data_IF_837211239806
#
_entry.id   IF_837211239806
#
_cell.length_a   1.000
_cell.length_b   1.000
_cell.length_c   1.000
_cell.angle_alpha   90.00
_cell.angle_beta   90.00
_cell.angle_gamma   90.00
#
_symmetry.space_group_name_H-M   'P 1'
#
loop_
_entity.id
_entity.type
_entity.pdbx_description
1 polymer ?
#
# COMPACT_ATOMS: atom_id res chain seq x y z
N UNK A 1 -11.56 -40.80 25.36
CA UNK A 1 -11.07 -40.16 27.02
C UNK A 1 -9.93 -39.50 26.36
N UNK A 2 -9.64 -38.36 26.68
CA UNK A 2 -8.20 -38.19 26.14
C UNK A 2 -6.87 -38.77 26.97
N UNK A 3 -6.19 -38.16 26.38
CA UNK A 3 -4.91 -38.92 27.57
C UNK A 3 -4.91 -37.41 28.28
N UNK A 4 -4.57 -37.95 30.01
CA UNK A 4 -3.66 -37.28 30.45
C UNK A 4 -2.78 -36.12 30.49
N UNK A 5 -2.10 -36.50 29.42
CA UNK A 5 -0.45 -36.11 29.26
C UNK A 5 -0.51 -35.97 27.50
N UNK A 6 -0.80 -34.70 26.58
CA UNK A 6 -0.24 -34.96 25.27
C UNK A 6 1.10 -34.41 24.73
N UNK A 7 1.73 -34.98 23.90
CA UNK A 7 2.47 -34.67 23.11
C UNK A 7 2.15 -33.24 22.11
N UNK A 8 2.66 -31.88 22.07
CA UNK A 8 2.35 -30.84 21.41
C UNK A 8 3.61 -30.39 20.79
N UNK A 9 3.53 -30.48 19.26
CA UNK A 9 4.38 -30.19 18.45
C UNK A 9 4.44 -28.58 18.23
N UNK A 10 5.50 -27.55 18.81
CA UNK A 10 5.32 -25.94 18.34
C UNK A 10 6.92 -25.79 18.13
N UNK A 11 6.40 -24.71 16.97
CA UNK A 11 7.85 -23.63 16.69
C UNK A 11 7.98 -22.09 16.91
N UNK A 12 8.62 -22.14 18.10
CA UNK A 12 9.01 -20.95 18.81
C UNK A 12 8.87 -19.71 17.87
N UNK A 13 7.91 -18.75 18.08
CA UNK A 13 7.69 -17.48 17.06
C UNK A 13 8.00 -16.32 17.97
N UNK A 14 8.14 -15.07 18.13
CA UNK A 14 8.80 -14.44 18.52
C UNK A 14 7.56 -13.47 18.76
N UNK A 15 6.40 -13.58 18.20
CA UNK A 15 4.88 -13.20 18.16
C UNK A 15 4.20 -14.13 18.46
N UNK A 16 3.83 -15.61 17.85
CA UNK A 16 2.99 -16.02 17.89
C UNK A 16 2.75 -17.63 19.23
N UNK A 17 3.99 -17.36 19.58
CA UNK A 17 4.27 -18.21 20.56
C UNK A 17 5.96 -18.18 21.32
N UNK A 18 5.65 -17.82 22.35
CA UNK A 18 6.74 -17.42 23.09
C UNK A 18 6.73 -18.69 24.00
N UNK A 19 7.72 -19.30 24.34
CA UNK A 19 8.24 -20.21 25.24
C UNK A 19 9.28 -19.52 26.13
N UNK A 20 8.63 -19.30 27.69
CA UNK A 20 9.60 -18.81 29.04
C UNK A 20 9.95 -19.75 29.42
N UNK A 21 11.00 -20.33 30.13
CA UNK A 21 11.31 -21.37 31.10
C UNK A 21 11.40 -20.53 32.51
N UNK A 22 10.50 -21.17 33.41
CA UNK A 22 10.40 -20.86 34.71
C UNK A 22 10.95 -21.14 35.26
N UNK A 23 11.33 -22.18 35.11
CA UNK A 23 11.85 -23.52 36.51
C UNK A 23 12.16 -24.67 35.16
N UNK A 24 13.51 -25.33 35.30
CA UNK A 24 14.18 -26.49 34.68
C UNK A 24 12.92 -27.61 34.54
N UNK A 25 12.46 -27.78 33.05
CA UNK A 25 11.63 -28.61 33.05
C UNK A 25 10.21 -28.17 33.18
N UNK A 26 9.52 -26.47 33.28
CA UNK A 26 8.24 -25.67 33.69
C UNK A 26 8.40 -24.90 32.35
N UNK A 27 8.30 -25.61 30.98
CA UNK A 27 8.06 -24.49 29.81
C UNK A 27 6.41 -23.67 30.02
N UNK A 28 6.67 -22.34 30.60
CA UNK A 28 5.72 -21.55 29.99
C UNK A 28 5.18 -20.89 28.63
N UNK A 29 4.16 -21.20 27.98
CA UNK A 29 3.82 -20.89 26.79
C UNK A 29 2.89 -19.38 26.57
N UNK A 30 3.03 -18.48 25.97
CA UNK A 30 2.23 -17.28 26.07
C UNK A 30 2.68 -16.63 24.55
N UNK A 31 1.84 -16.18 24.26
CA UNK A 31 1.47 -15.32 23.05
C UNK A 31 0.52 -16.07 22.49
N UNK A 32 0.12 -15.69 20.94
CA UNK A 32 -1.86 -15.98 20.91
C UNK A 32 -2.08 -17.76 20.61
N UNK A 33 -1.02 -18.39 19.82
CA UNK A 33 -1.18 -19.97 20.07
C UNK A 33 -1.00 -20.79 21.38
N UNK A 34 0.13 -19.86 22.20
CA UNK A 34 0.18 -20.12 23.43
C UNK A 34 -1.13 -20.25 24.22
N UNK A 35 -1.89 -18.66 24.46
CA UNK A 35 -2.96 -18.64 25.46
C UNK A 35 -4.44 -19.77 24.66
N UNK A 36 -3.99 -19.92 23.35
CA UNK A 36 -4.82 -21.03 22.67
C UNK A 36 -4.80 -22.32 23.31
N UNK A 37 -3.52 -22.40 23.48
CA UNK A 37 -3.09 -24.21 23.42
C UNK A 37 -3.80 -23.97 25.25
N UNK A 38 -3.51 -23.20 25.81
CA UNK A 38 -3.96 -22.96 27.42
C UNK A 38 -5.44 -23.00 28.02
N UNK A 39 -6.12 -22.44 26.80
CA UNK A 39 -7.10 -22.65 26.90
C UNK A 39 -7.99 -23.91 26.56
N UNK A 40 -7.70 -24.51 25.84
CA UNK A 40 -7.98 -25.84 25.65
C UNK A 40 -7.77 -27.00 26.51
N UNK A 41 -6.59 -26.78 26.55
CA UNK A 41 -6.04 -27.75 28.05
C UNK A 41 -6.71 -27.61 29.34
N UNK A 42 -7.16 -26.57 29.33
CA UNK A 42 -7.86 -26.27 30.92
C UNK A 42 -9.17 -26.82 30.71
N UNK A 43 -10.00 -26.67 30.16
CA UNK A 43 -11.32 -26.92 29.80
C UNK A 43 -11.08 -28.53 29.32
N UNK A 44 -10.35 -29.37 28.82
CA UNK A 44 -10.23 -30.61 28.97
C UNK A 44 -9.34 -30.97 29.86
N UNK A 45 -8.72 -30.52 30.30
CA UNK A 45 -8.19 -31.25 31.75
C UNK A 45 -6.75 -32.19 31.42
N UNK A 46 -6.43 -31.79 30.55
CA UNK A 46 -5.20 -31.88 30.19
C UNK A 46 -3.89 -31.54 30.06
N UNK A 47 -2.63 -32.43 30.53
CA UNK A 47 -1.04 -31.33 30.47
C UNK A 47 -0.82 -31.83 29.28
N UNK A 48 0.65 -31.09 28.64
CA UNK A 48 1.13 -31.16 27.47
C UNK A 48 2.84 -31.14 27.85
N UNK A 49 2.96 -31.48 26.38
CA UNK A 49 4.76 -31.56 26.91
C UNK A 49 5.07 -30.73 25.23
N UNK A 50 5.93 -30.32 24.92
CA UNK A 50 6.67 -29.45 23.80
C UNK A 50 7.25 -30.62 23.19
N UNK A 51 7.28 -30.90 21.59
CA UNK A 51 7.52 -31.63 20.66
C UNK A 51 8.57 -30.38 19.91
N UNK A 52 9.63 -30.70 19.66
CA UNK A 52 10.57 -29.60 18.59
C UNK A 52 11.26 -30.18 17.76
N UNK A 53 10.74 -29.44 16.39
CA UNK A 53 11.42 -30.38 15.19
C UNK A 53 13.12 -29.90 15.21
N UNK A 54 13.74 -30.61 14.83
CA UNK A 54 15.29 -30.53 14.03
C UNK A 54 15.60 -29.32 13.61
N UNK A 55 14.64 -29.15 12.34
CA UNK A 55 14.86 -27.76 11.77
C UNK A 55 13.12 -27.15 11.85
N UNK A 56 13.56 -25.88 12.71
CA UNK A 56 11.92 -24.88 13.08
C UNK A 56 11.60 -24.50 11.36
N UNK A 57 11.12 -25.31 11.02
CA UNK A 57 9.93 -25.79 9.67
C UNK A 57 9.10 -26.39 9.57
N UNK A 58 7.85 -25.63 9.22
CA UNK A 58 6.31 -26.72 8.83
C UNK A 58 6.56 -27.60 8.74
N UNK A 59 7.39 -28.17 7.21
CA UNK A 59 7.84 -29.05 6.50
C UNK A 59 7.52 -29.18 5.64
N UNK A 60 8.92 -29.76 4.58
CA UNK A 60 8.72 -29.98 3.38
C UNK A 60 8.92 -31.52 2.83
N UNK A 61 8.57 -32.41 1.61
CA UNK A 61 8.38 -33.30 1.47
C UNK A 61 9.54 -33.74 1.00
N UNK A 62 10.85 -34.54 1.38
CA UNK A 62 12.05 -34.87 1.01
C UNK A 62 11.30 -35.78 -0.38
N UNK A 63 12.23 -35.79 -0.87
CA UNK A 63 12.74 -37.17 -2.38
C UNK A 63 12.86 -38.95 -1.96
N UNK A 64 12.98 -39.03 -0.54
CA UNK A 64 12.80 -40.51 0.15
C UNK A 64 11.67 -40.38 0.23
N UNK A 65 10.45 -39.71 0.19
CA UNK A 65 8.60 -39.48 0.53
C UNK A 65 8.71 -38.96 2.00
N UNK A 66 9.75 -38.99 3.23
CA UNK A 66 9.59 -38.56 4.16
C UNK A 66 9.13 -37.15 4.59
N UNK A 67 8.67 -36.66 5.20
CA UNK A 67 8.46 -34.92 5.44
C UNK A 67 9.74 -34.32 7.10
N UNK A 68 10.17 -33.44 6.76
CA UNK A 68 10.66 -32.24 7.58
C UNK A 68 9.61 -32.01 8.85
N UNK A 69 10.22 -31.33 9.90
CA UNK A 69 9.54 -29.87 10.36
C UNK A 69 8.12 -30.82 11.01
N UNK A 70 7.19 -29.86 11.92
CA UNK A 70 6.03 -30.70 11.92
C UNK A 70 5.74 -31.76 11.95
N UNK A 71 5.40 -31.56 10.35
CA UNK A 71 4.49 -32.34 9.58
C UNK A 71 5.04 -33.62 9.11
N UNK A 72 6.91 -33.62 9.83
CA UNK A 72 7.70 -35.03 9.99
C UNK A 72 7.28 -35.56 10.73
N UNK A 73 6.90 -35.17 12.42
CA UNK A 73 7.11 -35.37 14.07
C UNK A 73 5.81 -35.67 14.06
N UNK A 74 4.68 -35.15 13.48
CA UNK A 74 3.36 -35.74 13.17
C UNK A 74 3.05 -37.19 12.34
N UNK A 75 3.51 -36.76 11.42
CA UNK A 75 3.48 -38.50 10.65
C UNK A 75 4.10 -40.03 11.27
N UNK A 76 5.33 -39.38 11.49
CA UNK A 76 6.69 -40.32 12.60
C UNK A 76 5.55 -40.50 13.92
N UNK A 77 4.70 -40.17 14.63
CA UNK A 77 3.91 -40.04 15.59
C UNK A 77 4.71 -39.50 16.96
N UNK A 78 5.67 -38.70 16.62
CA UNK A 78 6.29 -38.08 17.90
C UNK A 78 5.37 -36.98 18.86
N UNK A 79 4.81 -36.60 18.07
CA UNK A 79 3.34 -35.56 18.35
C UNK A 79 2.02 -35.93 18.56
N UNK A 80 1.39 -35.50 18.80
CA UNK A 80 -0.14 -36.13 18.93
C UNK A 80 -0.46 -34.60 18.85
N UNK A 81 -0.78 -33.96 18.65
CA UNK A 81 -1.27 -32.50 17.63
C UNK A 81 0.26 -30.93 17.97
N UNK A 82 -0.46 -30.85 16.73
CA UNK A 82 0.44 -29.58 16.44
C UNK A 82 -0.99 -27.83 16.48
N UNK A 83 0.05 -26.95 17.31
CA UNK A 83 -0.87 -25.62 17.08
C UNK A 83 -0.06 -24.46 16.54
N UNK A 84 0.45 -24.46 15.44
CA UNK A 84 1.04 -23.39 15.06
C UNK A 84 0.21 -22.63 13.90
N UNK A 85 0.81 -21.71 13.05
CA UNK A 85 0.57 -20.93 11.95
C UNK A 85 1.03 -22.10 11.07
N UNK A 86 -0.28 -23.00 10.27
CA UNK A 86 -0.49 -24.21 9.72
C UNK A 86 -1.43 -24.22 9.16
N UNK A 87 -1.16 -24.03 7.10
CA UNK A 87 -2.40 -24.13 6.42
C UNK A 87 -2.75 -25.31 6.46
N UNK A 88 -3.81 -26.25 5.88
CA UNK A 88 -4.09 -26.70 5.30
C UNK A 88 -3.99 -27.05 3.82
N UNK A 89 -2.99 -28.18 3.46
CA UNK A 89 -3.02 -28.17 2.15
C UNK A 89 -3.45 -30.10 1.42
N UNK A 90 -3.65 -30.29 0.31
CA UNK A 90 -3.66 -31.71 -0.31
C UNK A 90 -2.97 -32.54 0.58
N UNK A 91 -1.50 -32.51 0.04
CA UNK A 91 -0.42 -32.97 -0.04
C UNK A 91 0.08 -33.29 1.32
N UNK A 92 -0.48 -32.76 2.61
CA UNK A 92 -0.25 -32.37 3.77
C UNK A 92 -1.51 -33.67 4.75
N UNK A 93 -2.43 -33.41 4.32
CA UNK A 93 -3.45 -34.22 4.36
C UNK A 93 -3.29 -35.78 4.31
N UNK A 94 -2.64 -36.12 3.37
CA UNK A 94 -1.97 -37.82 3.51
C UNK A 94 -0.87 -38.02 4.38
N UNK A 95 -0.34 -37.42 5.15
CA UNK A 95 0.33 -37.77 6.17
C UNK A 95 -0.07 -37.55 7.80
N UNK A 96 -0.94 -36.80 7.62
CA UNK A 96 -1.65 -35.64 8.93
C UNK A 96 -3.01 -35.74 8.59
N UNK A 97 -3.56 -35.53 9.59
CA UNK A 97 -4.89 -35.05 9.97
C UNK A 97 -5.30 -33.53 10.18
N UNK A 98 -5.99 -32.99 9.48
CA UNK A 98 -5.88 -31.52 9.94
C UNK A 98 -7.90 -31.49 10.82
N UNK A 99 -7.91 -30.71 11.54
CA UNK A 99 -9.10 -30.68 12.41
C UNK A 99 -10.03 -29.28 12.22
N UNK A 100 -10.60 -28.51 13.00
CA UNK A 100 -11.68 -27.23 12.67
C UNK A 100 -9.99 -26.51 12.40
N UNK A 101 -10.39 -25.48 11.35
CA UNK A 101 -10.16 -24.66 10.96
C UNK A 101 -10.25 -23.51 11.90
N UNK A 102 -9.66 -22.80 12.28
CA UNK A 102 -9.49 -21.53 13.40
C UNK A 102 -9.41 -20.07 13.11
N UNK A 103 -8.72 -20.31 12.28
CA UNK A 103 -8.29 -19.16 11.07
C UNK A 103 -8.18 -19.19 9.74
N UNK A 104 -7.93 -18.23 9.06
CA UNK A 104 -7.97 -18.15 7.49
C UNK A 104 -6.92 -17.18 7.03
N UNK A 105 -5.85 -17.44 6.56
CA UNK A 105 -4.57 -16.80 5.88
C UNK A 105 -4.31 -16.04 4.15
N UNK A 106 -4.72 -15.21 4.36
CA UNK A 106 -4.27 -14.81 2.96
C UNK A 106 -2.76 -13.96 2.57
N UNK A 107 -2.19 -14.72 1.32
CA UNK A 107 -1.13 -14.53 0.93
C UNK A 107 -1.56 -12.93 0.11
N UNK A 108 -0.49 -11.85 0.41
CA UNK A 108 -0.31 -10.85 -0.20
C UNK A 108 0.70 -10.55 -0.47
N UNK A 109 1.00 -9.22 -1.64
CA UNK A 109 2.21 -8.72 -1.69
C UNK A 109 1.98 -7.26 -1.44
N UNK A 110 3.18 -6.97 -0.54
CA UNK A 110 3.45 -5.61 0.33
C UNK A 110 4.64 -5.19 -0.22
N UNK A 111 4.61 -3.81 -0.25
CA UNK A 111 5.89 -2.67 -1.27
C UNK A 111 5.96 -1.61 -0.03
N UNK A 112 6.81 -0.77 -0.02
CA UNK A 112 6.80 1.09 -0.04
C UNK A 112 6.04 1.39 -0.58
N UNK A 113 5.21 2.26 -0.11
CA UNK A 113 4.46 3.36 -0.65
C UNK A 113 5.07 4.29 -1.30
N UNK A 114 5.51 4.76 -2.35
CA UNK A 114 5.83 5.59 -3.22
C UNK A 114 6.06 6.83 -2.35
N UNK A 115 6.31 7.75 -2.10
CA UNK A 115 6.88 9.41 -2.26
C UNK A 115 6.49 10.04 -2.35
N UNK A 116 5.53 10.50 -2.08
CA UNK A 116 5.07 11.99 -2.63
C UNK A 116 5.82 12.17 -4.18
N UNK A 117 4.88 12.43 -5.38
CA UNK A 117 5.61 13.08 -6.24
C UNK A 117 5.57 14.70 -6.19
N UNK A 118 7.35 14.72 -6.78
CA UNK A 118 7.21 16.14 -6.32
C UNK A 118 6.55 16.86 -7.34
N UNK A 119 6.04 18.05 -6.81
CA UNK A 119 5.27 18.61 -7.89
C UNK A 119 5.92 19.17 -9.00
N UNK A 120 5.73 18.73 -10.41
CA UNK A 120 6.41 18.95 -11.04
C UNK A 120 6.58 20.59 -11.46
N UNK A 121 7.80 21.25 -11.99
CA UNK A 121 7.67 22.49 -12.64
C UNK A 121 6.62 23.24 -13.21
N UNK A 122 5.98 22.64 -14.06
CA UNK A 122 4.67 23.33 -14.56
C UNK A 122 3.16 22.62 -13.30
N UNK A 123 3.40 21.88 -12.26
CA UNK A 123 2.67 21.60 -11.19
C UNK A 123 1.32 22.79 -11.77
N UNK A 124 1.57 23.71 -11.44
CA UNK A 124 0.37 25.36 -11.25
C UNK A 124 -0.48 25.11 -12.80
N UNK A 125 -0.53 24.19 -13.75
CA UNK A 125 -1.11 24.01 -14.84
C UNK A 125 -2.14 22.71 -14.23
N UNK A 126 -1.74 22.11 -13.80
CA UNK A 126 -2.64 20.58 -13.39
C UNK A 126 -4.04 21.44 -13.22
N UNK A 127 -4.13 22.13 -12.09
CA UNK A 127 -5.79 22.15 -11.76
C UNK A 127 -6.76 22.54 -12.88
N UNK A 128 -6.36 22.57 -14.37
CA UNK A 128 -7.18 22.25 -15.27
C UNK A 128 -6.42 21.24 -16.61
N UNK A 129 -7.15 20.67 -17.42
CA UNK A 129 -6.85 19.93 -18.12
C UNK A 129 -6.13 20.66 -19.72
N UNK A 130 -5.74 20.68 -20.36
CA UNK A 130 -5.10 20.75 -21.17
C UNK A 130 -6.55 21.83 -22.62
N UNK A 131 -7.55 20.91 -22.54
CA UNK A 131 -9.05 21.35 -23.04
C UNK A 131 -9.42 22.11 -22.35
N UNK A 132 -9.71 22.56 -21.32
CA UNK A 132 -10.27 23.39 -20.51
C UNK A 132 -9.21 24.81 -20.60
N UNK A 133 -7.44 24.61 -20.83
CA UNK A 133 -6.57 25.76 -21.13
C UNK A 133 -7.34 26.45 -22.42
N UNK A 134 -7.69 25.42 -23.34
CA UNK A 134 -8.23 25.30 -24.88
C UNK A 134 -9.23 26.59 -25.12
N UNK A 135 -10.41 25.90 -24.02
CA UNK A 135 -11.95 26.14 -24.09
C UNK A 135 -11.64 27.93 -23.66
N UNK A 136 -10.84 28.50 -22.25
CA UNK A 136 -10.14 29.12 -22.11
C UNK A 136 -10.19 30.19 -22.64
N UNK A 137 -9.03 29.73 -23.68
CA UNK A 137 -8.51 30.59 -24.66
C UNK A 137 -9.43 31.08 -25.41
N UNK A 138 -10.17 30.31 -26.13
CA UNK A 138 -10.95 30.40 -27.37
C UNK A 138 -12.50 31.30 -26.64
N UNK A 139 -12.59 31.34 -25.32
CA UNK A 139 -13.37 32.17 -25.29
C UNK A 139 -12.94 33.52 -24.86
N UNK A 140 -12.13 34.09 -24.58
CA UNK A 140 -11.55 34.84 -24.60
C UNK A 140 -11.03 35.95 -25.97
N UNK A 141 -10.61 34.86 -26.56
CA UNK A 141 -10.95 35.56 -28.04
C UNK A 141 -11.82 35.88 -28.78
N UNK A 142 -12.90 34.87 -28.63
CA UNK A 142 -14.05 35.24 -29.03
C UNK A 142 -14.84 36.27 -27.99
N UNK A 143 -15.02 36.58 -26.66
CA UNK A 143 -15.29 37.46 -26.51
C UNK A 143 -14.70 38.72 -26.65
N UNK A 144 -13.68 38.99 -26.53
CA UNK A 144 -12.62 40.40 -27.60
C UNK A 144 -13.33 40.66 -28.50
N UNK A 145 -13.62 39.28 -29.41
CA UNK A 145 -14.18 39.45 -31.08
C UNK A 145 -14.69 39.82 -31.07
N UNK A 146 -15.88 39.48 -30.11
CA UNK A 146 -17.30 40.03 -30.10
C UNK A 146 -18.18 41.37 -29.66
N UNK A 147 -17.15 41.56 -28.55
CA UNK A 147 -17.06 42.96 -27.73
C UNK A 147 -16.59 43.85 -29.09
N UNK A 148 -15.39 43.81 -29.49
CA UNK A 148 -15.03 44.83 -31.03
C UNK A 148 -16.13 44.72 -32.03
N UNK A 149 -16.93 43.58 -32.56
CA UNK A 149 -17.94 44.00 -33.10
C UNK A 149 -19.16 44.67 -32.61
N UNK A 150 -19.45 44.24 -31.66
CA UNK A 150 -20.62 44.65 -30.79
C UNK A 150 -20.57 46.51 -30.69
N UNK A 151 -19.60 47.17 -30.10
CA UNK A 151 -18.81 48.50 -29.63
C UNK A 151 -19.01 49.11 -31.21
N UNK A 152 -18.95 48.26 -32.14
CA UNK A 152 -19.03 48.88 -33.81
C UNK A 152 -17.30 48.95 -33.93
N UNK A 153 -16.00 48.89 -33.64
CA UNK A 153 -14.91 49.11 -33.14
C UNK A 153 -14.57 50.23 -32.67
N UNK A 154 -15.10 51.00 -31.49
CA UNK A 154 -14.94 52.20 -31.14
C UNK A 154 -13.83 51.70 -29.86
N UNK A 155 -14.11 50.40 -29.36
CA UNK A 155 -13.03 49.31 -28.36
C UNK A 155 -11.79 48.69 -29.41
N UNK A 156 -10.45 49.14 -28.95
CA UNK A 156 -9.42 48.69 -29.07
C UNK A 156 -9.27 47.20 -29.26
N UNK A 157 -9.04 46.59 -30.34
CA UNK A 157 -8.86 44.75 -29.91
C UNK A 157 -7.84 44.47 -28.87
N UNK A 158 -6.72 45.20 -28.89
CA UNK A 158 -5.94 44.63 -28.01
C UNK A 158 -5.90 44.91 -26.72
N UNK A 159 -6.22 46.03 -26.23
CA UNK A 159 -6.97 46.54 -25.17
C UNK A 159 -7.70 46.07 -24.12
N UNK A 160 -8.84 45.51 -25.20
CA UNK A 160 -9.97 45.01 -24.93
C UNK A 160 -9.56 43.64 -24.43
N UNK A 161 -8.69 42.77 -25.12
CA UNK A 161 -8.23 41.22 -25.22
C UNK A 161 -7.03 41.56 -23.63
N UNK A 162 -6.17 42.58 -23.34
CA UNK A 162 -5.78 42.67 -21.71
C UNK A 162 -6.38 42.70 -20.98
N UNK A 163 -7.54 43.46 -21.31
CA UNK A 163 -8.45 44.05 -19.69
C UNK A 163 -9.08 42.68 -19.52
N UNK A 164 -9.57 41.73 -20.19
CA UNK A 164 -10.53 40.71 -20.15
C UNK A 164 -9.57 39.83 -19.58
N UNK A 165 -8.36 39.75 -20.05
CA UNK A 165 -7.28 39.11 -19.29
C UNK A 165 -6.91 39.22 -17.98
N UNK A 166 -7.04 41.16 -17.63
CA UNK A 166 -6.71 41.43 -16.23
C UNK A 166 -8.01 41.35 -15.13
N UNK A 167 -8.99 41.05 -15.80
CA UNK A 167 -10.27 41.04 -15.13
C UNK A 167 -10.17 39.80 -14.74
N UNK A 168 -9.60 38.40 -15.12
CA UNK A 168 -9.87 37.17 -14.36
C UNK A 168 -8.31 37.26 -13.91
N UNK A 169 -7.30 38.02 -13.51
CA UNK A 169 -6.49 37.83 -12.82
C UNK A 169 -6.92 38.96 -11.18
N UNK A 170 -8.34 39.44 -11.53
CA UNK A 170 -8.80 40.39 -10.12
C UNK A 170 -8.50 41.67 -10.08
N UNK A 171 -7.97 41.87 -11.24
CA UNK A 171 -7.26 43.45 -11.69
C UNK A 171 -8.43 44.51 -11.43
N UNK A 172 -8.35 45.75 -11.25
CA UNK A 172 -9.10 47.05 -11.53
C UNK A 172 -8.93 47.15 -12.84
N UNK A 173 -10.49 47.24 -13.26
CA UNK A 173 -10.75 48.02 -14.76
C UNK A 173 -11.02 48.77 -15.04
N UNK A 174 -10.33 49.10 -16.59
CA UNK A 174 -10.33 51.06 -17.19
C UNK A 174 -11.19 50.38 -18.78
N UNK A 175 -12.47 50.42 -18.43
CA UNK A 175 -13.39 50.54 -19.94
C UNK A 175 -14.57 51.14 -19.62
N UNK A 176 -14.21 52.06 -20.90
CA UNK A 176 -15.41 53.42 -21.08
C UNK A 176 -16.35 52.47 -21.71
N UNK A 177 -17.74 51.71 -21.06
CA UNK A 177 -18.49 50.90 -22.28
C UNK A 177 -19.94 51.77 -22.04
N UNK A 178 -20.13 52.60 -23.22
CA UNK A 178 -20.91 53.47 -24.17
C UNK A 178 -22.64 52.69 -24.00
N UNK A 179 -22.65 51.51 -24.28
CA UNK A 179 -24.09 51.00 -24.56
C UNK A 179 -24.48 49.72 -23.60
N UNK A 180 -25.77 49.83 -23.57
CA UNK A 180 -25.97 48.65 -22.62
C UNK A 180 -25.89 47.45 -22.73
N UNK A 181 -25.63 46.91 -24.01
CA UNK A 181 -25.48 46.01 -25.03
C UNK A 181 -24.39 45.34 -24.50
N UNK A 182 -23.02 46.27 -24.07
CA UNK A 182 -21.73 45.95 -24.10
C UNK A 182 -21.49 45.55 -22.21
N UNK A 183 -22.36 46.51 -21.59
CA UNK A 183 -22.25 46.11 -20.10
C UNK A 183 -22.64 44.68 -19.70
N UNK A 184 -24.20 44.57 -20.59
CA UNK A 184 -25.02 43.11 -20.08
C UNK A 184 -23.73 41.59 -20.49
N UNK A 185 -22.79 42.53 -21.63
CA UNK A 185 -21.91 40.85 -21.97
C UNK A 185 -20.75 41.21 -20.97
N UNK A 186 -20.41 42.51 -21.03
CA UNK A 186 -18.90 42.62 -19.62
C UNK A 186 -19.47 42.09 -18.61
N UNK A 187 -20.87 41.97 -17.87
CA UNK A 187 -21.32 41.58 -16.62
C UNK A 187 -21.26 39.85 -16.65
N UNK A 188 -21.94 39.52 -17.87
CA UNK A 188 -21.39 37.94 -17.77
C UNK A 188 -20.14 37.29 -18.09
N UNK A 189 -19.17 38.13 -18.98
CA UNK A 189 -17.59 38.11 -18.66
C UNK A 189 -17.37 38.08 -17.22
N UNK A 190 -18.00 38.97 -16.58
CA UNK A 190 -16.87 39.23 -15.37
C UNK A 190 -17.50 37.92 -14.45
N UNK A 191 -19.01 37.73 -14.21
CA UNK A 191 -19.04 36.22 -13.65
C UNK A 191 -18.39 35.42 -14.25
N UNK A 192 -18.00 35.09 -15.16
CA UNK A 192 -17.53 33.57 -15.68
C UNK A 192 -15.80 33.75 -15.18
N UNK A 193 -15.36 35.05 -15.29
CA UNK A 193 -14.19 35.47 -14.75
C UNK A 193 -13.62 34.94 -13.27
N UNK A 194 -14.84 35.74 -12.79
CA UNK A 194 -14.70 34.98 -10.87
C UNK A 194 -14.92 33.44 -11.03
N UNK A 195 -15.78 32.90 -11.14
CA UNK A 195 -16.10 31.40 -11.46
C UNK A 195 -14.88 30.67 -12.16
N UNK A 196 -14.17 30.94 -12.69
CA UNK A 196 -12.78 30.70 -13.37
C UNK A 196 -11.96 30.94 -12.45
N UNK A 197 -11.43 32.01 -11.87
CA UNK A 197 -10.44 32.09 -11.20
C UNK A 197 -10.63 31.56 -9.83
N UNK A 198 -12.22 31.55 -9.05
CA UNK A 198 -12.30 31.01 -7.92
C UNK A 198 -12.19 29.27 -7.65
N UNK A 199 -12.36 28.82 -9.46
CA UNK A 199 -12.71 27.36 -9.50
C UNK A 199 -11.01 26.81 -9.24
N UNK A 200 -10.12 27.51 -9.96
CA UNK A 200 -9.08 27.76 -10.59
C UNK A 200 -8.37 26.95 -9.32
N UNK A 201 -8.05 28.34 -8.11
CA UNK A 201 -7.85 28.91 -6.88
C UNK A 201 -8.07 27.25 -5.71
N UNK A 202 -9.56 26.76 -5.70
CA UNK A 202 -9.57 26.02 -4.84
C UNK A 202 -9.07 25.07 -5.48
N UNK A 203 -8.90 24.81 -6.83
CA UNK A 203 -8.24 23.27 -7.28
C UNK A 203 -7.01 23.20 -6.90
N UNK A 204 -6.43 24.47 -7.28
CA UNK A 204 -4.71 24.74 -7.14
C UNK A 204 -4.61 24.38 -4.97
N UNK A 205 -5.55 24.69 -4.36
CA UNK A 205 -5.68 24.86 -3.04
C UNK A 205 -5.24 22.73 -2.96
N UNK A 206 -6.48 22.31 -3.13
CA UNK A 206 -6.25 20.81 -2.95
C UNK A 206 -5.72 20.14 -3.19
N UNK A 207 -4.79 20.61 -4.79
CA UNK A 207 -4.28 19.65 -5.23
C UNK A 207 -2.21 20.04 -4.07
N UNK A 208 -2.15 21.12 -3.51
CA UNK A 208 -1.13 21.68 -2.64
C UNK A 208 -1.61 21.01 -1.09
N UNK A 209 -2.66 20.37 -0.66
CA UNK A 209 -2.86 20.02 0.66
C UNK A 209 -2.68 18.32 0.72
N UNK A 210 -3.36 17.95 -0.74
CA UNK A 210 -2.87 16.37 -0.70
C UNK A 210 -2.10 15.98 -2.33
N UNK A 211 -0.99 15.89 -2.15
CA UNK A 211 0.34 16.17 -3.22
C UNK A 211 -0.34 14.47 -4.26
N UNK A 212 -0.01 14.55 -4.97
CA UNK A 212 -0.04 13.31 -5.96
C UNK A 212 0.69 12.25 -5.25
N UNK A 213 0.18 11.45 -5.74
CA UNK A 213 0.65 10.10 -5.42
C UNK A 213 0.92 9.71 -7.07
N UNK A 214 2.25 8.84 -7.14
CA UNK A 214 2.85 7.96 -8.08
C UNK A 214 1.96 7.02 -8.54
N UNK A 215 1.66 7.02 -10.03
CA UNK A 215 1.07 5.68 -9.73
C UNK A 215 1.47 4.23 -9.35
N UNK A 216 0.80 3.32 -8.50
CA UNK A 216 1.48 2.00 -8.08
C UNK A 216 0.93 0.70 -8.93
N UNK A 217 1.85 -0.13 -8.59
CA UNK A 217 1.52 -1.53 -9.33
C UNK A 217 0.45 -2.00 -7.87
N UNK A 218 -0.30 -2.30 -8.49
CA UNK A 218 -1.38 -2.62 -7.32
C UNK A 218 -1.80 -4.58 -7.59
N UNK A 219 -1.22 -5.15 -8.83
CA UNK A 219 -1.87 -6.10 -9.19
C UNK A 219 -0.69 -7.28 -9.48
N UNK A 220 -0.99 -8.63 -9.42
CA UNK A 220 0.26 -9.77 -9.73
C UNK A 220 1.11 -9.47 -11.42
N UNK A 221 -0.53 -9.21 -11.91
CA UNK A 221 0.62 -9.25 -13.50
C UNK A 221 0.87 -8.13 -14.03
N UNK A 222 0.83 -6.98 -12.72
CA UNK A 222 1.81 -5.12 -13.26
C UNK A 222 3.10 -5.86 -12.84
N UNK A 223 3.24 -6.47 -11.06
CA UNK A 223 4.02 -6.96 -10.67
C UNK A 223 5.16 -7.61 -11.60
N UNK A 224 4.55 -8.56 -11.87
CA UNK A 224 5.07 -9.41 -13.21
C UNK A 224 6.16 -8.66 -14.49
N UNK A 225 5.26 -7.81 -15.24
CA UNK A 225 5.19 -7.17 -15.92
C UNK A 225 6.45 -6.17 -15.27
N UNK A 226 6.85 -5.73 -14.37
CA UNK A 226 7.59 -4.52 -13.98
C UNK A 226 8.76 -5.46 -13.96
N UNK A 227 8.76 -6.73 -12.83
CA UNK A 227 9.42 -7.80 -12.57
C UNK A 227 10.55 -8.17 -14.03
N UNK A 228 10.14 -8.24 -15.55
CA UNK A 228 10.26 -9.10 -16.38
C UNK A 228 11.17 -7.80 -16.95
N UNK A 229 10.48 -6.24 -16.70
CA UNK A 229 11.54 -4.74 -16.94
C UNK A 229 12.85 -4.62 -15.94
N UNK A 230 13.14 -5.29 -15.17
CA UNK A 230 13.84 -5.32 -14.53
C UNK A 230 13.87 -3.96 -13.45
N UNK A 231 12.76 -3.44 -12.98
CA UNK A 231 12.30 -2.57 -12.29
C UNK A 231 12.38 -3.03 -10.97
N UNK A 232 11.10 -3.73 -10.90
CA UNK A 232 11.15 -4.56 -9.80
C UNK A 232 11.88 -5.78 -9.06
N UNK A 233 11.65 -5.94 -7.64
CA UNK A 233 12.18 -7.36 -7.03
C UNK A 233 11.04 -7.92 -5.69
N UNK A 234 11.16 -9.03 -6.06
CA UNK A 234 9.80 -9.71 -5.98
C UNK A 234 10.90 -11.05 -4.99
N UNK A 235 10.65 -10.98 -3.63
CA UNK A 235 11.07 -11.65 -2.70
C UNK A 235 10.03 -12.36 -1.69
N UNK A 236 10.30 -13.45 -1.08
CA UNK A 236 9.21 -14.45 -0.39
C UNK A 236 10.14 -15.26 0.60
N UNK A 237 9.51 -15.64 1.48
CA UNK A 237 9.72 -16.70 2.44
C UNK A 237 9.64 -18.38 1.97
N UNK A 238 11.01 -18.78 2.04
CA UNK A 238 11.80 -19.89 1.42
C UNK A 238 10.57 -21.13 2.20
N UNK A 239 10.52 -21.01 3.53
CA UNK A 239 9.77 -22.50 4.07
C UNK A 239 8.80 -22.16 4.35
N UNK A 240 7.98 -21.20 3.91
CA UNK A 240 6.49 -21.03 3.83
C UNK A 240 5.74 -21.75 2.78
N UNK A 241 4.44 -22.28 2.80
CA UNK A 241 3.27 -22.44 2.10
C UNK A 241 3.30 -22.00 0.67
N UNK A 242 3.41 -20.43 0.39
CA UNK A 242 3.66 -19.66 -0.34
C UNK A 242 4.00 -20.07 -1.45
N UNK A 243 5.24 -21.18 -1.61
CA UNK A 243 6.14 -21.41 -2.68
C UNK A 243 5.08 -22.72 -3.19
N UNK A 244 4.43 -23.61 -1.99
CA UNK A 244 3.73 -24.87 -2.54
C UNK A 244 2.60 -24.45 -3.99
N UNK A 245 2.13 -22.81 -3.23
CA UNK A 245 1.15 -22.36 -4.43
C UNK A 245 1.94 -21.98 -5.67
N UNK A 246 2.31 -21.42 -5.53
CA UNK A 246 3.41 -21.17 -6.36
C UNK A 246 3.75 -22.04 -7.56
N UNK A 247 4.39 -23.05 -7.25
CA UNK A 247 4.76 -24.13 -7.70
C UNK A 247 3.24 -24.64 -8.58
N UNK A 248 2.30 -24.70 -7.84
CA UNK A 248 0.85 -25.57 -8.25
C UNK A 248 0.53 -24.50 -9.32
N UNK A 249 0.33 -23.42 -9.14
CA UNK A 249 -0.15 -21.97 -9.96
C UNK A 249 -0.45 -22.63 -11.37
N UNK A 250 -1.34 -22.54 -12.30
CA UNK A 250 -1.24 -23.01 -13.19
C UNK A 250 -1.20 -21.49 -14.60
N UNK A 251 -1.21 -20.57 -13.89
CA UNK A 251 -1.57 -19.59 -14.50
C UNK A 251 -0.28 -18.93 -14.98
N UNK A 252 0.06 -18.48 -16.06
CA UNK A 252 1.05 -18.02 -17.23
C UNK A 252 1.87 -16.81 -16.41
N UNK A 253 1.32 -15.94 -15.86
CA UNK A 253 2.21 -14.72 -15.25
C UNK A 253 2.56 -15.49 -13.67
N UNK A 254 2.11 -15.72 -13.06
CA UNK A 254 2.46 -16.30 -11.60
C UNK A 254 3.34 -17.49 -11.97
N UNK A 255 2.96 -18.64 -13.32
CA UNK A 255 4.53 -19.16 -13.33
C UNK A 255 5.93 -18.90 -14.17
N UNK A 256 5.74 -17.63 -14.30
CA UNK A 256 6.82 -16.74 -14.83
C UNK A 256 7.53 -15.78 -13.55
N UNK A 257 6.81 -15.49 -12.75
CA UNK A 257 6.90 -14.43 -11.55
C UNK A 257 7.82 -15.61 -10.84
N UNK A 258 7.20 -16.61 -10.51
CA UNK A 258 8.11 -18.10 -9.98
C UNK A 258 9.41 -18.63 -10.54
N UNK A 259 9.48 -18.27 -11.94
CA UNK A 259 10.84 -18.67 -12.65
C UNK A 259 11.64 -17.80 -12.72
N UNK A 260 10.96 -16.48 -12.28
CA UNK A 260 12.02 -15.53 -11.89
C UNK A 260 12.34 -14.96 -10.89
N UNK A 261 11.65 -15.74 -9.70
CA UNK A 261 12.39 -15.70 -8.06
C UNK A 261 13.36 -16.82 -7.76
N UNK A 262 12.79 -17.92 -8.99
CA UNK A 262 13.61 -18.75 -8.69
C UNK A 262 15.35 -18.48 -9.34
N UNK A 263 15.22 -18.18 -10.56
CA UNK A 263 16.56 -17.74 -11.33
C UNK A 263 17.16 -16.47 -10.23
N UNK A 264 16.68 -15.73 -9.78
CA UNK A 264 17.30 -14.49 -9.22
C UNK A 264 17.72 -15.16 -7.69
N UNK A 265 17.19 -16.10 -7.10
CA UNK A 265 17.23 -16.30 -6.19
C UNK A 265 16.74 -15.52 -4.87
N UNK A 266 15.72 -14.84 -5.22
CA UNK A 266 15.04 -13.85 -4.21
C UNK A 266 14.07 -14.56 -2.87
N UNK A 267 15.28 -15.33 -2.09
CA UNK A 267 15.08 -15.95 -1.02
C UNK A 267 14.79 -15.36 0.29
N UNK A 268 14.03 -15.18 1.15
CA UNK A 268 14.17 -14.72 2.60
C UNK A 268 14.36 -15.99 3.60
N UNK A 269 15.64 -16.09 4.63
CA UNK A 269 15.35 -16.77 5.10
C UNK A 269 15.30 -16.10 6.90
N UNK A 270 15.13 -17.07 8.01
CA UNK A 270 14.93 -16.42 9.18
C UNK A 270 15.64 -15.79 10.21
N UNK A 271 16.85 -15.85 8.95
CA UNK A 271 17.90 -14.88 9.89
C UNK A 271 17.53 -13.79 8.73
N UNK A 272 17.00 -13.60 8.42
CA UNK A 272 16.96 -11.13 7.58
C UNK A 272 16.08 -11.06 8.08
N UNK A 273 15.75 -11.26 9.77
CA UNK A 273 15.00 -10.51 10.30
C UNK A 273 14.98 -9.19 11.18
N UNK A 274 14.84 -8.25 10.69
CA UNK A 274 13.39 -7.50 10.59
C UNK A 274 13.59 -7.15 8.91
N UNK A 275 12.71 -8.27 8.17
CA UNK A 275 12.77 -8.03 6.68
C UNK A 275 12.41 -6.64 6.14
N UNK A 276 11.88 -5.98 7.14
CA UNK A 276 11.36 -4.50 6.73
C UNK A 276 12.13 -3.24 5.84
N UNK A 277 13.34 -3.55 6.12
CA UNK A 277 14.54 -2.47 6.22
C UNK A 277 14.66 -3.02 4.41
N UNK A 278 14.14 -4.23 4.06
CA UNK A 278 14.59 -4.84 2.36
C UNK A 278 13.56 -4.43 2.31
N UNK A 279 12.74 -3.61 2.65
CA UNK A 279 11.09 -3.78 1.61
C UNK A 279 11.58 -1.74 1.30
N UNK A 280 11.39 -1.58 -0.21
CA UNK A 280 11.45 -0.28 -0.66
C UNK A 280 10.08 -0.18 -1.75
N UNK A 281 10.74 1.16 -2.28
CA UNK A 281 9.64 1.44 -3.73
C UNK A 281 9.59 0.43 -4.78
N UNK A 282 10.84 -0.46 -4.85
CA UNK A 282 11.15 -1.03 -6.17
C UNK A 282 11.46 -2.48 -5.71
N UNK A 283 11.27 -2.67 -4.37
CA UNK A 283 11.61 -4.13 -3.60
C UNK A 283 10.55 -4.44 -2.40
N UNK A 284 9.65 -5.75 -3.06
CA UNK A 284 8.53 -5.88 -2.04
C UNK A 284 8.51 -7.68 -1.54
N UNK A 285 7.52 -7.99 -0.97
CA UNK A 285 7.73 -9.56 -0.23
C UNK A 285 6.65 -9.64 -0.33
N UNK A 286 6.38 -11.01 -1.12
CA UNK A 286 5.08 -11.90 -0.61
C UNK A 286 4.87 -12.59 0.29
N UNK A 287 3.54 -12.02 1.63
CA UNK A 287 3.47 -12.23 2.50
C UNK A 287 2.49 -12.80 3.50
N UNK A 288 2.50 -13.41 4.46
CA UNK A 288 0.85 -13.64 4.59
C UNK A 288 0.21 -12.39 5.68
N UNK A 289 -0.76 -12.21 5.42
CA UNK A 289 -1.95 -11.32 6.01
C UNK A 289 -1.53 -10.81 7.58
N UNK A 290 -2.05 -11.94 8.28
CA UNK A 290 -2.05 -12.28 9.55
C UNK A 290 -0.44 -11.86 10.22
N UNK A 291 0.38 -12.06 9.36
CA UNK A 291 1.95 -11.71 10.06
C UNK A 291 2.03 -10.72 9.55
N UNK A 292 1.93 -10.18 8.50
CA UNK A 292 1.90 -8.79 8.04
C UNK A 292 1.24 -7.97 9.15
N UNK A 293 -0.49 -8.29 9.33
CA UNK A 293 -1.11 -7.42 10.31
C UNK A 293 -0.33 -7.26 11.62
N UNK A 294 0.28 -8.00 12.55
CA UNK A 294 0.95 -7.99 13.34
C UNK A 294 2.76 -7.52 13.52
N UNK A 295 3.36 -7.42 12.43
CA UNK A 295 4.66 -6.91 11.80
C UNK A 295 4.72 -5.45 11.99
N UNK A 296 3.00 -5.21 10.90
CA UNK A 296 2.95 -3.85 10.47
C UNK A 296 2.35 -3.29 11.74
N UNK A 297 1.16 -3.59 13.13
CA UNK A 297 1.43 -2.91 14.26
C UNK A 297 1.73 -3.02 15.25
N UNK A 298 2.83 -3.82 14.97
CA UNK A 298 4.18 -3.82 16.03
C UNK A 298 4.88 -2.36 15.95
N UNK A 299 5.24 -2.51 14.52
CA UNK A 299 6.56 -1.19 14.09
C UNK A 299 5.51 -0.48 13.18
N UNK A 300 4.52 -0.16 13.26
CA UNK A 300 3.32 1.31 13.21
C UNK A 300 4.15 1.72 12.07
N UNK A 301 4.09 1.28 10.57
CA UNK A 301 4.73 0.78 9.70
C UNK A 301 3.31 0.78 8.35
N UNK A 302 2.31 1.05 8.77
CA UNK A 302 1.16 0.76 7.49
C UNK A 302 0.96 2.38 7.21
N UNK A 303 1.81 3.02 7.80
CA UNK A 303 1.87 4.56 6.94
C UNK A 303 2.87 4.61 5.23
N UNK A 304 3.67 3.81 6.05
CA UNK A 304 4.62 3.57 5.20
C UNK A 304 4.75 2.76 3.88
N UNK A 305 4.60 1.22 4.22
CA UNK A 305 3.77 0.55 3.42
C UNK A 305 2.77 0.14 3.10
N UNK A 306 2.28 -0.62 1.62
CA UNK A 306 1.09 -0.69 0.85
C UNK A 306 1.09 -2.28 0.95
N UNK A 307 0.16 -2.81 0.86
CA UNK A 307 -0.23 -4.24 0.21
C UNK A 307 -1.20 -4.15 -0.93
N UNK A 308 -0.93 -4.93 -1.61
CA UNK A 308 -2.03 -5.69 -2.75
C UNK A 308 -3.42 -5.71 -2.81
N UNK A 309 -4.11 -4.96 -3.36
CA UNK A 309 -5.94 -5.76 -2.95
C UNK A 309 -6.02 -6.94 -3.41
N UNK A 310 -5.43 -7.37 -4.27
CA UNK A 310 -5.36 -8.36 -4.56
C UNK A 310 -4.85 -9.59 -3.78
N UNK A 311 -5.10 -10.86 -3.80
CA UNK A 311 -4.37 -12.13 -2.50
C UNK A 311 -4.36 -13.04 -4.25
N UNK A 312 -3.05 -13.94 -3.91
CA UNK A 312 -3.06 -15.10 -4.19
C UNK A 312 -3.45 -15.99 -3.71
N UNK A 313 -4.50 -15.96 -3.09
CA UNK A 313 -4.97 -17.17 -2.49
C UNK A 313 -5.65 -16.83 -0.86
N UNK A 314 -6.55 -17.54 -0.50
CA UNK A 314 -6.89 -17.92 0.82
C UNK A 314 -6.42 -19.46 1.23
N UNK A 315 -5.97 -19.60 2.71
CA UNK A 315 -5.47 -20.75 3.14
C UNK A 315 -5.66 -20.89 4.46
N UNK A 316 -7.54 -22.26 4.54
CA UNK A 316 -7.08 -22.09 6.13
C UNK A 316 -6.66 -22.64 6.98
N UNK A 317 -6.38 -22.38 8.18
CA UNK A 317 -5.34 -22.26 9.45
C UNK A 317 -5.87 -23.33 10.54
N UNK A 318 -4.98 -24.63 10.23
CA UNK A 318 -6.24 -25.57 11.58
C UNK A 318 -5.07 -25.95 12.01
N UNK A 319 -5.44 -26.74 13.26
CA UNK A 319 -4.96 -28.17 13.75
C UNK A 319 -4.43 -29.14 13.13
N UNK A 320 -3.39 -29.58 13.72
CA UNK A 320 -3.04 -30.52 13.09
C UNK A 320 -2.68 -31.90 13.72
N UNK A 321 -2.86 -33.20 13.45
CA UNK A 321 -3.30 -34.08 14.70
C UNK A 321 -2.37 -35.12 13.55
N UNK A 322 -1.94 -36.46 14.32
CA UNK A 322 -1.47 -37.52 13.75
C UNK A 322 -2.29 -37.81 13.20
N UNK A 323 -2.33 -39.12 12.46
CA UNK A 323 -3.12 -39.68 11.81
C UNK A 323 -4.33 -40.88 12.60
N UNK A 324 -3.54 -41.33 13.36
CA UNK A 324 -4.37 -42.41 14.25
C UNK A 324 -4.52 -41.59 15.96
N UNK A 325 -4.38 -40.19 15.67
CA UNK A 325 -4.78 -39.92 16.84
C UNK A 325 -6.56 -39.91 17.48
N UNK A 326 -6.90 -40.21 18.72
CA UNK A 326 -8.00 -41.39 19.26
C UNK A 326 -8.82 -40.16 19.78
N UNK A 327 -8.74 -38.89 20.29
CA UNK A 327 -10.25 -37.86 20.26
C UNK A 327 -9.67 -36.54 19.62
N UNK A 328 -9.82 -36.49 17.99
CA UNK A 328 -9.78 -35.26 17.62
C UNK A 328 -11.32 -34.96 17.55
N UNK A 329 -12.36 -35.30 17.59
CA UNK A 329 -13.19 -35.00 18.20
C UNK A 329 -13.78 -33.80 19.06
N UNK A 330 -13.28 -34.81 20.61
CA UNK A 330 -13.66 -33.70 21.70
C UNK A 330 -12.90 -32.40 21.64
N UNK A 331 -11.56 -32.79 21.08
CA UNK A 331 -10.70 -31.18 20.76
C UNK A 331 -11.67 -29.89 20.16
N UNK A 332 -11.70 -30.58 18.47
CA UNK A 332 -12.37 -29.90 17.72
C UNK A 332 -14.00 -29.16 18.14
N UNK A 333 -14.39 -30.17 18.66
CA UNK A 333 -15.77 -29.19 19.62
C UNK A 333 -15.36 -28.26 20.50
N UNK A 334 -14.18 -28.19 21.16
CA UNK A 334 -14.03 -27.43 21.67
C UNK A 334 -13.51 -25.81 21.11
N UNK A 335 -12.31 -26.40 19.94
CA UNK A 335 -11.91 -25.40 19.37
C UNK A 335 -12.80 -25.07 18.60
N UNK A 336 -14.36 -24.98 17.72
CA UNK A 336 -15.08 -24.71 17.28
C UNK A 336 -16.13 -23.63 17.91
N UNK A 337 -16.23 -24.08 19.40
CA UNK A 337 -16.89 -23.12 20.24
C UNK A 337 -16.21 -21.61 20.96
N UNK A 338 -14.67 -21.49 20.84
CA UNK A 338 -13.58 -21.01 21.00
C UNK A 338 -13.68 -19.92 20.03
N UNK A 339 -13.68 -20.66 18.75
CA UNK A 339 -13.98 -20.13 17.53
C UNK A 339 -15.06 -18.77 17.44
N UNK A 340 -16.25 -19.70 17.17
CA UNK A 340 -17.33 -19.14 17.43
C UNK A 340 -17.90 -18.22 18.04
N UNK A 341 -16.99 -17.90 19.34
CA UNK A 341 -17.24 -16.93 20.38
C UNK A 341 -16.23 -16.26 20.30
N UNK A 342 -15.68 -16.15 19.20
CA UNK A 342 -14.29 -14.69 18.77
C UNK A 342 -13.00 -15.02 19.52
N UNK A 343 -13.31 -15.73 20.83
CA UNK A 343 -11.76 -15.80 21.66
C UNK A 343 -10.40 -15.73 20.41
N UNK A 344 -10.62 -16.58 19.66
CA UNK A 344 -9.33 -16.74 18.58
C UNK A 344 -8.83 -15.08 18.10
N UNK A 345 -9.87 -14.32 17.53
CA UNK A 345 -9.90 -13.18 17.15
C UNK A 345 -9.31 -12.36 17.80
N UNK A 346 -9.85 -12.54 19.40
CA UNK A 346 -9.66 -11.50 20.62
C UNK A 346 -7.89 -11.84 20.92
N UNK A 347 -7.54 -13.02 20.72
CA UNK A 347 -6.14 -13.32 20.88
C UNK A 347 -4.95 -12.74 20.52
N UNK A 348 -5.44 -13.25 18.66
CA UNK A 348 -4.90 -12.32 17.79
C UNK A 348 -4.57 -10.78 18.13
N UNK A 349 -5.88 -9.99 18.22
CA UNK A 349 -5.88 -8.53 18.35
C UNK A 349 -5.42 -8.14 19.86
N UNK A 350 -4.79 -8.96 20.88
CA UNK A 350 -4.80 -8.61 22.07
C UNK A 350 -3.42 -8.22 21.62
N UNK A 351 -2.30 -9.68 21.59
CA UNK A 351 -1.22 -9.60 21.00
C UNK A 351 -1.18 -8.05 20.30
N UNK A 352 -1.47 -8.53 19.00
CA UNK A 352 -1.04 -7.25 18.24
C UNK A 352 -1.33 -5.48 18.72
N UNK A 353 -1.76 -5.64 19.68
CA UNK A 353 -2.29 -4.26 20.37
C UNK A 353 -1.08 -4.28 21.08
N UNK A 354 -0.69 -4.94 22.43
CA UNK A 354 0.12 -5.48 23.40
C UNK A 354 2.21 -4.68 22.33
N UNK A 355 2.00 -5.00 21.17
CA UNK A 355 3.76 -4.86 20.44
C UNK A 355 3.00 -3.84 19.56
N UNK A 356 2.14 -2.96 19.30
CA UNK A 356 1.91 -1.96 18.96
C UNK A 356 1.90 -1.01 19.98
N UNK A 357 1.33 -1.28 21.48
CA UNK A 357 1.53 -0.57 22.58
C UNK A 357 2.98 -0.09 23.04
N UNK A 358 3.66 -1.11 22.84
CA UNK A 358 5.36 -0.92 23.33
C UNK A 358 6.01 0.09 22.17
N UNK A 359 5.40 -0.20 21.18
CA UNK A 359 6.30 0.55 19.77
C UNK A 359 5.16 2.20 19.64
N UNK A 360 4.18 2.25 20.23
CA UNK A 360 3.57 3.36 19.75
C UNK A 360 4.15 4.92 19.40
N UNK A 361 5.07 5.31 20.46
CA UNK A 361 5.69 6.03 20.28
C UNK A 361 6.38 6.42 19.28
N UNK A 362 7.13 5.96 18.73
CA UNK A 362 8.21 5.90 17.42
C UNK A 362 7.30 5.84 15.95
N UNK A 363 6.02 5.42 16.56
CA UNK A 363 5.14 5.15 15.27
C UNK A 363 4.46 6.81 15.40
N UNK A 364 4.06 7.23 16.26
CA UNK A 364 3.18 8.37 16.23
C UNK A 364 4.23 9.89 15.97
N UNK A 365 5.50 9.87 16.26
CA UNK A 365 6.61 10.87 15.53
C UNK A 365 6.54 10.53 14.14
N UNK A 366 6.34 8.93 13.41
CA UNK A 366 6.70 9.28 12.26
C UNK A 366 5.57 9.46 11.61
N UNK A 367 4.15 9.29 11.70
CA UNK A 367 2.78 9.93 11.26
C UNK A 367 2.68 10.98 11.08
N UNK A 368 3.57 12.46 11.93
CA UNK A 368 3.18 13.81 11.52
C UNK A 368 3.92 13.97 10.66
N UNK A 369 4.62 13.66 9.31
CA UNK A 369 5.07 14.42 8.71
C UNK A 369 4.07 15.28 7.55
N UNK A 370 3.55 16.18 8.22
CA UNK A 370 2.72 16.88 7.17
C UNK A 370 3.59 17.29 6.08
N UNK A 371 3.30 17.07 4.62
CA UNK A 371 4.27 18.08 3.81
C UNK A 371 4.20 19.58 3.83
N UNK A 372 5.55 19.77 3.94
CA UNK A 372 5.77 21.05 4.45
C UNK A 372 5.98 21.36 2.78
N UNK A 373 5.27 22.85 2.49
CA UNK A 373 5.41 23.35 1.23
C UNK A 373 6.78 24.00 1.05
N UNK A 374 7.95 23.99 -0.26
CA UNK A 374 9.19 23.92 -0.50
C UNK A 374 8.84 25.17 -1.03
N UNK A 375 10.26 25.93 -1.27
CA UNK A 375 10.39 26.48 -2.57
C UNK A 375 10.50 25.93 -3.99
N UNK A 376 11.09 24.58 -3.88
CA UNK A 376 10.99 23.80 -5.17
C UNK A 376 9.83 23.94 -5.75
N UNK A 377 8.47 23.93 -5.05
CA UNK A 377 7.00 23.87 -5.54
C UNK A 377 6.64 24.78 -6.05
N UNK A 378 7.09 26.10 -5.72
CA UNK A 378 6.82 27.28 -6.50
C UNK A 378 7.72 27.79 -7.03
N UNK A 379 8.96 27.36 -7.92
CA UNK A 379 9.85 27.31 -8.67
C UNK A 379 9.29 27.59 -10.25
N UNK A 380 8.42 26.98 -10.52
CA UNK A 380 8.15 27.01 -12.13
C UNK A 380 6.95 28.64 -12.05
N UNK A 381 6.51 29.02 -11.11
CA UNK A 381 5.62 30.62 -11.36
C UNK A 381 6.78 31.39 -11.46
N UNK A 382 7.64 31.63 -10.24
CA UNK A 382 8.73 32.45 -10.44
C UNK A 382 9.95 32.58 -12.01
N UNK A 383 9.57 30.91 -12.28
CA UNK A 383 10.62 30.74 -13.39
C UNK A 383 10.14 31.66 -14.96
N UNK A 384 7.98 31.31 -14.43
CA UNK A 384 7.26 32.30 -15.93
C UNK A 384 7.82 33.71 -15.76
N UNK A 385 7.72 34.16 -14.16
CA UNK A 385 7.71 35.34 -13.85
C UNK A 385 9.22 36.03 -14.86
N UNK A 386 10.28 35.66 -14.50
CA UNK A 386 11.31 35.75 -15.40
C UNK A 386 11.23 35.95 -16.76
N UNK A 387 11.07 34.61 -16.90
CA UNK A 387 10.52 34.72 -18.46
C UNK A 387 9.88 35.77 -19.28
N UNK A 388 8.90 36.13 -18.35
CA UNK A 388 7.51 37.66 -19.06
C UNK A 388 8.98 38.61 -19.26
N UNK A 389 9.50 38.89 -17.52
CA UNK A 389 10.35 40.04 -17.95
C UNK A 389 11.20 39.99 -18.85
N UNK A 390 12.21 38.54 -19.58
CA UNK A 390 12.88 38.96 -20.33
C UNK A 390 12.51 39.26 -21.79
N UNK A 391 11.16 38.70 -22.12
CA UNK A 391 10.24 38.77 -23.21
C UNK A 391 10.10 40.37 -23.60
N UNK A 392 9.43 40.79 -22.10
CA UNK A 392 8.85 41.99 -22.39
C UNK A 392 9.97 42.96 -22.63
N UNK A 393 11.45 42.72 -22.22
CA UNK A 393 12.39 43.59 -22.42
C UNK A 393 13.09 43.58 -24.17
N UNK A 394 13.10 42.22 -24.47
CA UNK A 394 13.21 41.94 -25.93
C UNK A 394 12.00 42.57 -26.65
N UNK A 395 10.84 42.55 -26.43
CA UNK A 395 9.43 43.56 -27.09
C UNK A 395 9.96 44.86 -26.80
N UNK A 396 10.39 45.70 -26.37
CA UNK A 396 10.77 46.86 -26.08
C UNK A 396 12.19 47.04 -27.04
N UNK A 397 13.12 46.48 -26.76
CA UNK A 397 13.77 46.26 -27.50
C UNK A 397 14.28 46.50 -29.04
N UNK A 398 13.38 45.52 -29.59
CA UNK A 398 12.90 45.25 -31.10
C UNK A 398 11.98 46.51 -31.33
N UNK A 399 10.98 46.93 -30.85
CA UNK A 399 9.75 48.29 -30.77
C UNK A 399 10.91 48.96 -31.01
N UNK A 400 12.20 49.84 -30.05
CA UNK A 400 13.24 50.96 -30.12
C UNK A 400 13.83 50.52 -31.70
N UNK A 401 14.29 49.53 -31.76
CA UNK A 401 14.85 49.19 -32.95
C UNK A 401 14.39 49.46 -34.34
N UNK A 402 12.83 49.10 -34.48
CA UNK A 402 12.33 49.19 -35.77
C UNK A 402 11.57 50.57 -35.87
N UNK A 403 11.60 51.60 -34.70
CA UNK A 403 11.34 52.76 -34.67
C UNK A 403 12.19 53.51 -34.94
N UNK A 404 13.51 53.12 -35.08
CA UNK A 404 15.07 54.00 -35.04
C UNK A 404 15.38 53.87 -36.42
N UNK A 405 14.63 52.43 -37.32
CA UNK A 405 15.08 51.88 -38.57
C UNK A 405 13.71 52.37 -39.76
N UNK A 406 12.63 52.27 -39.54
CA UNK A 406 11.78 52.71 -40.00
C UNK A 406 11.26 53.70 -40.23
N UNK A 407 10.86 54.56 -39.27
CA UNK A 407 10.17 55.59 -39.14
C UNK A 407 10.94 57.16 -39.20
N UNK A 408 11.94 57.08 -39.41
CA UNK A 408 12.96 57.92 -40.15
C UNK A 408 13.23 58.17 -41.85
N UNK A 409 12.27 57.46 -42.33
CA UNK A 409 11.75 58.27 -44.11
C UNK A 409 10.34 58.62 -43.95
#
# INVERSE_FOLDING_TARGET
MIPSRLRVSLIPDTYFTLVNESLPGYQRVSGAFGEFLNIIAKHLGFEYDFVYPEEFNIGVRKDDGNWTGIIGILSRGEADLSLNHLSMEFHRQEVVDFGTVYAAEEVIYFIEKPNYEEIPIFGFLYPFDFTVWLCFAVTVLFIATFLYFISQKRLEYGDTLLTLLASVLKQPLKINCYQNKEHLIFLFWLFFALVISVAYSAKLLSFLTIPLKKPQIQTFEELYSAVEKETHQCFYYENGYVMGELKQSKTKYLNNLRNAIIRNSWYLDGSDYPYLNLVTENLGIIYTQLEYSLFFTAFGSKSRYMRFEESLGVWPIAVAYRKDFCCKTEINEVISRIVSSGIVDKLFSDVSFKFWAANAKDIVEREKIIAKLRVEDITGPLLLLVTGYVLAILVLICEVIYYKTFRKF
#
